data_IF_640401083842
#
_entry.id   IF_640401083842
#
_cell.length_a   1.000
_cell.length_b   1.000
_cell.length_c   1.000
_cell.angle_alpha   90.00
_cell.angle_beta   90.00
_cell.angle_gamma   90.00
#
_symmetry.space_group_name_H-M   'P 1'
#
loop_
_entity.id
_entity.type
_entity.pdbx_description
1 polymer ?
#
# COMPACT_ATOMS: atom_id res chain seq x y z
N UNK A 1 -8.50 4.03 -7.90
CA UNK A 1 -8.11 5.41 -8.16
C UNK A 1 -8.75 6.07 -9.02
N UNK A 2 -9.36 5.68 -10.35
CA UNK A 2 -9.84 6.16 -11.12
C UNK A 2 -10.96 7.06 -10.82
N UNK A 3 -11.72 6.24 -10.35
CA UNK A 3 -13.11 6.79 -9.19
C UNK A 3 -13.11 7.86 -8.11
N UNK A 4 -12.04 7.67 -7.39
CA UNK A 4 -11.44 8.17 -6.31
C UNK A 4 -11.27 9.79 -7.33
N UNK A 5 -10.28 10.02 -8.13
CA UNK A 5 -10.29 10.76 -8.77
C UNK A 5 -11.21 11.71 -9.52
N UNK A 6 -12.32 11.10 -9.98
CA UNK A 6 -13.51 11.64 -10.27
C UNK A 6 -14.40 12.19 -9.93
N UNK A 7 -14.52 11.66 -8.18
CA UNK A 7 -15.85 12.04 -7.42
C UNK A 7 -15.28 12.73 -6.11
N UNK A 8 -13.50 12.69 -6.59
CA UNK A 8 -13.23 12.95 -4.87
C UNK A 8 -13.21 12.09 -3.67
N UNK A 9 -12.89 12.59 -2.46
CA UNK A 9 -13.69 11.68 -0.93
C UNK A 9 -14.80 11.73 -0.30
N UNK A 10 -15.63 12.26 -1.37
CA UNK A 10 -16.95 12.46 -1.08
C UNK A 10 -18.07 11.17 -1.49
N UNK A 11 -17.03 10.15 -2.61
CA UNK A 11 -17.45 8.75 -3.00
C UNK A 11 -17.37 7.99 -1.95
N UNK A 12 -16.63 7.90 -0.96
CA UNK A 12 -15.92 7.01 -0.31
C UNK A 12 -16.79 7.20 0.97
N UNK A 13 -17.58 8.43 1.87
CA UNK A 13 -18.23 8.86 2.22
C UNK A 13 -19.73 8.06 1.61
N UNK A 14 -20.39 8.42 0.30
CA UNK A 14 -21.46 7.91 0.06
C UNK A 14 -21.26 6.07 -0.33
N UNK A 15 -20.56 5.15 -0.55
CA UNK A 15 -20.29 4.34 -0.39
C UNK A 15 -20.63 3.45 0.85
N UNK A 16 -19.97 4.22 1.91
CA UNK A 16 -19.65 3.93 3.10
C UNK A 16 -21.16 3.92 4.23
N UNK A 17 -21.87 5.04 3.64
CA UNK A 17 -23.01 5.06 4.39
C UNK A 17 -24.44 4.09 3.46
N UNK A 18 -23.50 3.49 2.60
CA UNK A 18 -24.79 2.31 1.89
C UNK A 18 -23.99 0.79 2.86
N UNK A 19 -23.63 0.99 3.78
CA UNK A 19 -23.16 -0.21 4.51
C UNK A 19 -22.00 -1.11 4.11
N UNK A 20 -21.31 -0.73 2.96
CA UNK A 20 -20.14 -1.47 2.33
C UNK A 20 -18.84 -1.48 3.08
N UNK A 21 -18.09 -1.95 3.58
CA UNK A 21 -16.45 -1.78 3.24
C UNK A 21 -15.85 -1.36 2.56
N UNK A 22 -14.27 -0.77 2.68
CA UNK A 22 -13.89 0.19 1.57
C UNK A 22 -12.43 -0.22 2.09
N UNK A 23 -11.84 -0.87 0.51
CA UNK A 23 -10.55 -0.61 -0.35
C UNK A 23 -10.33 0.62 -0.62
N UNK A 24 -9.58 1.62 -0.04
CA UNK A 24 -9.51 2.48 -0.43
C UNK A 24 -7.70 2.17 -1.98
N UNK A 25 -7.81 2.12 -2.84
CA UNK A 25 -6.62 1.43 -3.56
C UNK A 25 -6.09 2.80 -4.69
N UNK A 26 -5.20 3.58 -3.59
CA UNK A 26 -4.49 4.81 -3.90
C UNK A 26 -2.90 4.77 -4.19
N UNK A 27 -2.67 3.64 -3.94
CA UNK A 27 -0.95 3.04 -4.05
C UNK A 27 -0.08 4.51 -3.50
N UNK A 28 -0.08 4.88 -2.68
CA UNK A 28 0.49 6.40 -2.06
C UNK A 28 2.41 5.62 -1.92
N UNK A 29 2.94 6.92 -2.89
CA UNK A 29 4.30 6.81 -2.89
C UNK A 29 5.14 7.76 -3.11
N UNK A 30 5.55 8.14 -1.70
CA UNK A 30 6.00 10.09 -1.99
C UNK A 30 7.03 10.19 -0.69
N UNK A 31 7.77 11.17 -0.02
CA UNK A 31 8.66 11.13 0.51
C UNK A 31 8.01 10.92 2.05
N UNK A 32 8.31 10.42 2.97
CA UNK A 32 7.60 9.69 4.36
C UNK A 32 6.50 10.75 4.99
N UNK A 33 7.32 12.32 5.17
CA UNK A 33 6.44 12.92 5.74
C UNK A 33 5.27 13.57 4.79
N UNK A 34 5.32 13.14 3.73
CA UNK A 34 4.02 13.45 2.38
C UNK A 34 3.13 12.43 2.75
N UNK A 35 3.41 11.39 2.77
CA UNK A 35 2.64 10.19 2.72
C UNK A 35 1.99 10.24 4.06
N UNK A 36 3.26 10.55 5.36
CA UNK A 36 2.42 10.41 6.60
C UNK A 36 1.25 11.08 6.64
N UNK A 37 1.34 12.67 5.87
CA UNK A 37 0.42 13.94 5.94
C UNK A 37 -0.93 13.10 5.62
N UNK A 38 -0.93 12.77 3.90
CA UNK A 38 -2.20 11.99 3.66
C UNK A 38 -2.79 10.71 4.10
N UNK A 39 -1.98 9.91 4.25
CA UNK A 39 -2.30 9.08 5.48
C UNK A 39 -3.66 9.43 6.76
N UNK A 40 -2.77 10.68 7.11
CA UNK A 40 -3.59 11.15 8.47
C UNK A 40 -4.93 12.08 7.82
N UNK A 41 -4.93 12.46 6.42
CA UNK A 41 -6.58 12.62 5.61
C UNK A 41 -7.09 11.61 5.31
N UNK A 42 -6.81 10.51 5.35
CA UNK A 42 -7.52 8.93 4.38
C UNK A 42 -7.85 8.62 5.83
N UNK A 43 -7.04 8.59 6.95
CA UNK A 43 -7.76 7.89 8.40
C UNK A 43 -8.96 8.71 8.79
N UNK A 44 -9.71 9.91 7.90
CA UNK A 44 -10.87 10.78 8.75
C UNK A 44 -12.12 10.34 7.71
N UNK A 45 -11.94 9.19 6.78
CA UNK A 45 -12.88 9.05 5.40
C UNK A 45 -13.50 8.27 5.72
N UNK A 46 -12.91 6.98 7.00
CA UNK A 46 -13.15 5.46 7.81
C UNK A 46 -13.29 4.31 6.80
N UNK A 47 -12.21 4.57 5.66
CA UNK A 47 -11.81 3.74 5.10
C UNK A 47 -11.87 2.05 5.51
N UNK A 48 -11.80 1.04 5.35
CA UNK A 48 -11.05 -0.22 6.31
C UNK A 48 -10.32 -0.52 5.72
N UNK A 49 -9.70 -0.15 4.39
CA UNK A 49 -7.91 -1.14 4.15
C UNK A 49 -7.81 0.42 3.06
N UNK A 50 -6.29 0.27 3.02
CA UNK A 50 -5.94 1.58 2.15
C UNK A 50 -4.00 1.22 1.98
N UNK A 51 -3.72 1.52 0.93
CA UNK A 51 -2.64 0.85 0.31
C UNK A 51 -1.38 2.12 0.38
N UNK A 52 0.31 1.43 0.41
CA UNK A 52 1.25 2.60 -0.73
C UNK A 52 1.64 1.36 -1.29
N UNK A 53 2.83 1.85 -2.21
CA UNK A 53 3.90 1.21 -2.50
C UNK A 53 5.10 0.54 -2.00
N UNK A 54 5.57 -0.31 -1.46
CA UNK A 54 6.59 -0.97 -0.86
C UNK A 54 8.11 -0.29 -1.32
N UNK A 55 7.88 -0.32 -2.55
CA UNK A 55 9.67 0.83 -3.05
C UNK A 55 9.20 2.15 -2.64
N UNK A 56 8.32 2.55 -1.93
CA UNK A 56 8.96 3.50 -0.77
C UNK A 56 9.67 3.31 0.30
N UNK A 57 10.20 2.73 0.68
CA UNK A 57 11.08 1.85 1.69
C UNK A 57 10.61 2.11 3.07
N UNK A 58 11.40 1.21 4.17
CA UNK A 58 10.00 1.45 5.53
C UNK A 58 10.10 2.49 5.91
N UNK A 59 10.70 3.57 6.15
CA UNK A 59 10.62 4.73 6.53
C UNK A 59 9.35 5.41 5.71
N UNK A 60 9.21 5.38 4.56
CA UNK A 60 7.73 5.73 4.05
C UNK A 60 6.40 4.98 4.71
N UNK A 61 7.07 3.41 4.53
CA UNK A 61 5.76 2.62 5.23
C UNK A 61 5.60 2.26 6.59
N UNK A 62 6.40 2.96 7.51
CA UNK A 62 6.38 3.66 9.08
C UNK A 62 5.77 4.81 9.25
N UNK A 63 5.84 5.93 8.59
CA UNK A 63 5.40 7.07 8.26
C UNK A 63 3.86 6.92 7.92
N UNK A 64 3.36 5.74 6.94
CA UNK A 64 2.15 5.53 6.61
C UNK A 64 1.38 5.47 7.45
N UNK A 65 1.99 4.43 8.45
CA UNK A 65 1.27 4.08 9.28
C UNK A 65 1.14 4.82 10.91
N UNK A 66 2.30 5.57 11.00
CA UNK A 66 1.90 6.80 11.85
C UNK A 66 1.00 7.52 11.61
N UNK A 67 0.91 8.24 10.40
CA UNK A 67 -0.22 9.07 9.63
C UNK A 67 -1.62 8.24 9.99
N UNK A 68 -1.80 6.61 9.58
CA UNK A 68 -2.85 6.03 9.40
C UNK A 68 -3.66 6.10 10.72
N UNK A 69 -2.64 6.35 11.99
CA UNK A 69 -3.51 5.90 13.37
C UNK A 69 -3.80 6.80 13.86
N UNK A 70 -5.14 6.63 14.60
CA UNK A 70 -5.40 7.89 14.70
C UNK A 70 -5.32 8.04 16.67
N UNK A 71 -6.00 9.09 17.07
CA UNK A 71 -5.50 9.63 18.55
C UNK A 71 -5.90 8.69 19.35
N UNK A 72 -6.95 7.49 19.33
CA UNK A 72 -7.67 6.60 20.14
C UNK A 72 -6.53 5.10 19.62
N UNK A 73 -5.91 4.85 18.72
CA UNK A 73 -4.74 3.79 18.53
C UNK A 73 -5.58 3.15 17.65
N UNK A 74 -6.72 3.63 16.95
CA UNK A 74 -7.41 2.85 16.04
C UNK A 74 -7.08 3.18 14.32
N UNK A 75 -6.65 2.38 13.70
CA UNK A 75 -6.67 2.85 12.01
C UNK A 75 -6.77 1.57 11.37
N UNK A 76 -7.48 1.62 9.70
CA UNK A 76 -7.73 1.15 9.12
C UNK A 76 -6.19 -0.13 8.68
N UNK A 77 -6.62 -1.49 7.78
CA UNK A 77 -5.63 -1.80 7.32
C UNK A 77 -4.94 -1.54 6.52
N UNK A 78 -3.27 -1.17 6.47
CA UNK A 78 -2.54 -1.04 5.68
C UNK A 78 -1.55 -1.88 4.70
N UNK A 79 -1.77 -2.08 3.38
CA UNK A 79 -1.14 -2.78 2.99
C UNK A 79 -0.24 -2.79 2.18
N UNK A 80 1.20 -2.78 1.27
CA UNK A 80 1.70 -2.49 0.36
C UNK A 80 1.96 -3.22 -1.10
N UNK A 81 1.76 -2.87 -2.20
CA UNK A 81 2.01 -3.40 -3.19
C UNK A 81 3.22 -3.23 -3.71
N UNK A 82 3.94 -4.73 -3.19
CA UNK A 82 5.29 -5.54 -4.24
C UNK A 82 5.12 -4.86 -5.51
N UNK A 83 6.05 -5.52 -6.12
CA UNK A 83 5.77 -5.32 -7.79
C UNK A 83 4.89 -5.24 -8.65
N UNK A 84 4.53 -4.88 -9.41
CA UNK A 84 3.74 -4.24 -10.66
C UNK A 84 3.71 -5.89 -11.54
N UNK A 85 2.46 -6.51 -11.34
CA UNK A 85 2.06 -7.61 -12.55
C UNK A 85 2.25 -7.09 -13.24
N UNK A 86 2.07 -5.76 -14.35
CA UNK A 86 2.31 -5.55 -15.67
C UNK A 86 3.52 -4.99 -15.61
N UNK A 87 4.68 -4.98 -14.91
CA UNK A 87 6.34 -5.40 -14.91
C UNK A 87 6.63 -6.59 -15.17
N UNK A 88 7.34 -6.62 -16.33
CA UNK A 88 8.59 -8.36 -16.04
C UNK A 88 9.82 -8.09 -15.85
N UNK A 89 10.41 -9.48 -15.28
CA UNK A 89 11.86 -9.16 -15.03
C UNK A 89 12.39 -8.20 -15.71
N UNK A 90 12.51 -8.53 -16.90
CA UNK A 90 13.30 -7.80 -18.17
C UNK A 90 13.45 -6.01 -18.01
N UNK A 91 11.67 -5.68 -17.86
CA UNK A 91 11.35 -4.16 -17.44
C UNK A 91 12.17 -4.13 -16.49
N UNK A 92 11.80 -4.08 -15.34
CA UNK A 92 12.12 -4.07 -13.98
C UNK A 92 13.61 -4.07 -14.07
N UNK A 93 14.52 -4.76 -14.45
CA UNK A 93 16.01 -4.67 -14.43
C UNK A 93 16.53 -3.19 -15.51
N UNK A 94 15.98 -3.63 -16.60
CA UNK A 94 16.44 -2.12 -17.60
C UNK A 94 15.78 -0.89 -17.08
N UNK A 95 14.44 -0.75 -16.65
CA UNK A 95 13.86 0.23 -16.41
C UNK A 95 13.88 1.14 -14.94
N UNK A 96 14.17 0.01 -14.27
CA UNK A 96 13.86 0.36 -13.17
C UNK A 96 15.59 0.17 -12.18
N UNK A 97 16.21 -0.42 -12.68
CA UNK A 97 17.71 -0.65 -12.54
C UNK A 97 17.86 -1.67 -11.31
N UNK A 98 16.72 -2.68 -11.00
CA UNK A 98 16.76 -3.72 -10.07
C UNK A 98 17.19 -4.51 -10.74
N UNK A 99 18.54 -5.28 -10.27
CA UNK A 99 19.33 -6.27 -10.74
C UNK A 99 19.31 -7.28 -9.93
N UNK A 100 17.79 -7.92 -9.77
CA UNK A 100 17.72 -9.06 -9.21
C UNK A 100 16.41 -9.65 -10.21
N UNK A 101 16.28 -11.15 -9.40
CA UNK A 101 15.16 -11.86 -10.16
C UNK A 101 13.67 -11.25 -9.54
N UNK A 102 13.07 -11.20 -10.37
CA UNK A 102 11.63 -10.57 -9.81
C UNK A 102 10.81 -10.81 -8.55
N UNK A 103 11.05 -12.35 -8.05
CA UNK A 103 10.55 -13.12 -7.11
C UNK A 103 11.37 -12.73 -5.69
N UNK A 104 12.58 -12.56 -6.00
CA UNK A 104 13.29 -12.31 -5.06
C UNK A 104 13.14 -10.78 -4.49
N UNK A 105 13.03 -9.81 -5.56
CA UNK A 105 12.48 -8.22 -5.20
C UNK A 105 11.09 -8.76 -5.12
N UNK A 106 10.07 -9.27 -4.85
CA UNK A 106 8.72 -9.19 -4.67
C UNK A 106 8.81 -9.70 -2.94
N UNK A 107 10.13 -10.81 -2.53
CA UNK A 107 10.03 -11.00 -1.25
C UNK A 107 10.75 -10.68 -0.55
N UNK A 108 12.06 -9.52 -1.35
CA UNK A 108 12.45 -8.23 -0.42
C UNK A 108 11.36 -7.47 -0.37
N UNK A 109 10.24 -6.93 -0.52
CA UNK A 109 9.49 -6.39 -0.21
C UNK A 109 8.56 -6.32 0.58
N UNK A 110 7.94 -7.49 0.57
CA UNK A 110 7.23 -8.01 1.61
C UNK A 110 7.42 -8.56 2.47
N UNK A 111 9.07 -8.92 2.98
CA UNK A 111 9.88 -8.78 4.19
C UNK A 111 9.96 -7.07 4.90
N UNK A 112 10.34 -5.86 3.75
CA UNK A 112 10.12 -5.18 4.09
C UNK A 112 9.22 -4.24 4.84
N UNK A 113 7.71 -4.77 3.92
CA UNK A 113 6.70 -4.34 4.57
C UNK A 113 6.49 -5.36 5.96
N UNK A 114 6.43 -6.17 6.31
CA UNK A 114 6.34 -7.41 7.50
C UNK A 114 7.24 -6.36 8.34
N UNK A 115 9.14 -6.29 8.13
CA UNK A 115 9.32 -5.18 9.30
C UNK A 115 8.54 -3.97 9.29
N UNK A 116 8.62 -2.94 8.44
CA UNK A 116 7.88 -2.15 8.69
C UNK A 116 6.50 -1.69 9.41
N UNK A 117 6.02 -3.09 9.73
CA UNK A 117 4.80 -3.48 10.59
C UNK A 117 3.29 -3.12 9.98
N UNK A 118 3.19 -3.44 8.78
CA UNK A 118 2.17 -3.28 7.53
C UNK A 118 1.11 -4.41 7.95
N UNK A 119 0.20 -4.65 7.87
CA UNK A 119 -0.82 -5.69 7.59
C UNK A 119 -0.57 -6.86 6.53
N UNK A 120 0.02 -6.61 5.41
CA UNK A 120 -0.20 -7.62 4.46
C UNK A 120 0.17 -6.69 3.41
N UNK A 121 0.33 -7.68 2.39
CA UNK A 121 1.21 -7.08 0.72
C UNK A 121 0.42 -7.28 -0.34
N UNK A 122 -0.06 -6.67 -1.55
CA UNK A 122 -0.55 -7.32 -2.72
C UNK A 122 0.85 -7.74 -3.26
N UNK A 123 0.36 -8.90 -3.94
CA UNK A 123 1.26 -9.60 -5.21
C UNK A 123 0.46 -10.84 -6.05
N UNK A 124 1.02 -11.69 -7.09
CA UNK A 124 0.89 -12.00 -7.91
C UNK A 124 0.27 -13.75 -6.93
N UNK A 125 -0.50 -14.55 -7.54
CA UNK A 125 -1.05 -15.61 -6.93
C UNK A 125 0.26 -16.30 -7.41
N UNK A 126 0.76 -16.20 -7.91
CA UNK A 126 2.16 -17.13 -8.30
C UNK A 126 2.96 -17.06 -6.88
N UNK A 127 2.85 -15.52 -6.33
CA UNK A 127 4.11 -15.61 -5.37
C UNK A 127 3.38 -15.95 -4.05
N UNK A 128 2.31 -15.99 -4.08
CA UNK A 128 1.44 -15.81 -3.05
C UNK A 128 1.88 -17.04 -1.58
N UNK A 129 2.54 -18.08 -2.15
CA UNK A 129 2.77 -19.58 -1.38
C UNK A 129 4.32 -19.05 -0.82
N UNK A 130 4.99 -18.28 -1.58
CA UNK A 130 6.25 -17.84 -0.95
C UNK A 130 6.33 -16.45 -0.17
N UNK A 131 5.03 -15.67 -0.43
CA UNK A 131 4.74 -14.62 0.65
C UNK A 131 4.40 -15.29 1.57
N UNK A 132 3.57 -16.11 1.84
CA UNK A 132 3.17 -16.76 3.39
C UNK A 132 4.09 -17.03 4.15
N UNK A 133 5.64 -17.70 3.48
CA UNK A 133 6.39 -18.14 4.42
C UNK A 133 7.51 -16.80 4.90
N UNK A 134 7.10 -16.00 4.89
CA UNK A 134 7.72 -14.68 5.39
C UNK A 134 7.06 -14.07 6.55
#
# INVERSE_FOLDING_TARGET
MELFYAEGPEIVRTIKKMGHKIFLDLKLHDIPNTVKKSMAVLSNLDVDMCNVHAAGTKAMMSAAIEGLTRADGTRPLLIAVTQLTSTSEEVMQEELWIDKPIDKTVMHYAKNTMEAGLDGVVCSPLEAGKVHEV
#
